data_IF_499624561058
#
_entry.id   IF_499624561058
#
_cell.length_a   1.000
_cell.length_b   1.000
_cell.length_c   1.000
_cell.angle_alpha   90.00
_cell.angle_beta   90.00
_cell.angle_gamma   90.00
#
_symmetry.space_group_name_H-M   'P 1'
#
loop_
_entity.id
_entity.type
_entity.pdbx_description
1 polymer ?
#
# COMPACT_ATOMS: atom_id res chain seq x y z
N UNK A 1 35.71 20.69 17.97
CA UNK A 1 36.13 19.80 16.55
C UNK A 1 34.54 20.27 16.10
N UNK A 2 34.06 20.05 14.75
CA UNK A 2 32.75 19.94 14.22
C UNK A 2 32.62 18.64 13.53
N UNK A 3 31.65 18.06 13.98
CA UNK A 3 30.76 16.90 13.14
C UNK A 3 29.99 16.90 11.98
N UNK A 4 30.33 15.29 11.57
CA UNK A 4 29.40 15.89 9.32
C UNK A 4 28.96 15.03 9.68
N UNK A 5 27.44 14.39 9.32
CA UNK A 5 26.57 13.62 9.16
C UNK A 5 26.87 13.13 7.81
N UNK A 6 26.29 11.22 7.54
CA UNK A 6 26.21 10.97 6.01
C UNK A 6 25.41 11.83 5.41
N UNK A 7 24.42 12.81 5.73
CA UNK A 7 23.63 13.51 4.86
C UNK A 7 24.74 15.13 4.52
N UNK A 8 25.59 15.37 5.20
CA UNK A 8 26.05 16.18 5.11
C UNK A 8 25.93 17.60 5.83
N UNK A 9 25.03 17.62 7.14
CA UNK A 9 24.77 18.13 8.04
C UNK A 9 26.05 18.52 9.23
N UNK A 10 25.85 19.54 9.68
CA UNK A 10 27.25 19.77 10.41
C UNK A 10 26.91 20.17 11.77
N UNK A 11 27.19 19.44 12.67
CA UNK A 11 26.79 19.45 14.28
C UNK A 11 27.72 19.84 15.11
N UNK A 12 27.50 20.82 16.34
CA UNK A 12 28.93 20.84 17.34
C UNK A 12 29.32 19.78 18.43
N UNK A 13 28.30 18.72 18.20
CA UNK A 13 28.94 17.47 19.46
C UNK A 13 28.39 16.56 18.75
N UNK A 14 29.18 15.15 19.45
CA UNK A 14 29.00 13.92 18.36
C UNK A 14 27.90 13.63 18.92
N UNK A 15 27.07 13.60 19.71
CA UNK A 15 25.96 13.28 20.16
C UNK A 15 25.11 13.28 19.61
N UNK A 16 25.00 14.94 19.51
CA UNK A 16 23.74 15.40 18.30
C UNK A 16 23.91 14.98 16.35
N UNK A 17 24.94 14.88 16.39
CA UNK A 17 25.50 13.62 14.98
C UNK A 17 24.61 12.52 14.76
N UNK A 18 25.26 11.60 16.17
CA UNK A 18 24.80 10.16 17.01
C UNK A 18 23.72 10.70 16.99
N UNK A 19 22.93 10.86 17.44
CA UNK A 19 21.23 10.66 17.65
C UNK A 19 20.52 11.40 16.35
N UNK A 20 20.97 12.31 15.57
CA UNK A 20 20.30 12.59 14.07
C UNK A 20 20.63 11.47 13.30
N UNK A 21 21.92 10.81 12.92
CA UNK A 21 21.41 9.36 12.17
C UNK A 21 20.93 8.19 12.69
N UNK A 22 20.62 8.30 13.96
CA UNK A 22 19.99 7.06 14.57
C UNK A 22 18.68 7.33 13.99
N UNK A 23 18.05 8.78 14.12
CA UNK A 23 16.61 9.46 14.01
C UNK A 23 16.25 8.73 12.49
N UNK A 24 17.49 9.10 11.81
CA UNK A 24 17.31 9.01 10.59
C UNK A 24 17.29 7.75 9.47
N UNK A 25 17.80 6.35 10.68
CA UNK A 25 18.11 5.21 10.18
C UNK A 25 16.56 4.78 10.67
N UNK A 26 16.04 5.06 11.89
CA UNK A 26 14.91 4.46 12.30
C UNK A 26 14.05 5.21 11.17
N UNK A 27 13.68 5.69 10.76
CA UNK A 27 12.35 6.74 9.80
C UNK A 27 12.68 6.17 8.80
N UNK A 28 13.96 5.68 8.30
CA UNK A 28 13.98 4.61 7.29
C UNK A 28 13.07 3.46 7.27
N UNK A 29 13.34 2.86 8.64
CA UNK A 29 13.07 1.59 9.10
C UNK A 29 11.79 1.32 8.73
N UNK A 30 10.74 2.45 9.61
CA UNK A 30 9.71 2.61 9.77
C UNK A 30 8.64 2.81 7.85
N UNK A 31 9.43 3.54 7.53
CA UNK A 31 8.78 3.84 5.60
C UNK A 31 8.78 2.58 5.40
N UNK A 32 10.53 1.85 5.34
CA UNK A 32 10.32 0.23 4.67
C UNK A 32 9.03 -0.52 5.05
N UNK A 33 9.29 -0.73 6.51
CA UNK A 33 8.53 -1.38 6.76
C UNK A 33 6.36 -1.03 6.56
N UNK A 34 6.18 0.06 6.71
CA UNK A 34 4.93 0.58 5.96
C UNK A 34 4.45 0.50 5.16
N UNK A 35 5.90 0.49 3.68
CA UNK A 35 5.07 -0.07 2.32
C UNK A 35 5.24 -1.10 2.07
N UNK A 36 6.06 -2.36 2.97
CA UNK A 36 5.91 -3.64 2.62
C UNK A 36 4.74 -3.97 3.52
N UNK A 37 3.93 -3.57 4.31
CA UNK A 37 2.80 -3.65 4.57
C UNK A 37 1.53 -3.32 3.94
N UNK A 38 1.60 -1.55 3.20
CA UNK A 38 1.03 -1.66 1.96
C UNK A 38 1.07 -2.90 0.86
N UNK A 39 1.63 -2.68 0.24
CA UNK A 39 2.06 -3.82 -0.54
C UNK A 39 1.37 -4.76 -0.75
N UNK A 40 1.55 -5.84 0.34
CA UNK A 40 1.00 -6.96 1.39
C UNK A 40 -0.47 -6.64 1.11
N UNK A 41 -0.93 -5.80 1.67
CA UNK A 41 -2.34 -5.17 1.57
C UNK A 41 -2.81 -5.19 0.13
N UNK A 42 -2.32 -4.59 -0.77
CA UNK A 42 -2.80 -4.53 -2.18
C UNK A 42 -2.61 -6.16 -3.09
N UNK A 43 -1.40 -6.63 -3.01
CA UNK A 43 -1.46 -8.27 -2.95
C UNK A 43 -2.47 -8.82 -2.93
N UNK A 44 -3.09 -8.75 -1.41
CA UNK A 44 -4.48 -9.19 -0.69
C UNK A 44 -5.64 -9.31 -1.52
N UNK A 45 -5.75 -7.46 -1.59
CA UNK A 45 -6.96 -6.99 -2.63
C UNK A 45 -6.69 -7.66 -4.20
N UNK A 46 -5.73 -7.69 -4.71
CA UNK A 46 -6.13 -7.91 -6.26
C UNK A 46 -6.11 -9.76 -6.53
N UNK A 47 -5.66 -10.24 -5.02
CA UNK A 47 -5.86 -12.00 -5.30
C UNK A 47 -7.61 -12.50 -4.88
N UNK A 48 -8.07 -11.46 -4.20
CA UNK A 48 -9.46 -11.53 -3.65
C UNK A 48 -10.32 -11.25 -5.03
N UNK A 49 -9.70 -10.02 -5.52
CA UNK A 49 -10.37 -9.53 -7.22
C UNK A 49 -10.60 -10.98 -8.26
N UNK A 50 -9.54 -11.77 -8.22
CA UNK A 50 -8.89 -12.62 -9.04
C UNK A 50 -9.70 -13.54 -8.72
N UNK A 51 -10.36 -14.03 -7.39
CA UNK A 51 -10.99 -15.24 -6.96
C UNK A 51 -12.57 -14.69 -7.45
N UNK A 52 -12.75 -13.33 -7.16
CA UNK A 52 -14.06 -12.95 -7.52
C UNK A 52 -14.35 -13.27 -8.90
N UNK A 53 -13.30 -13.19 -9.95
CA UNK A 53 -13.37 -12.80 -11.35
C UNK A 53 -13.87 -13.99 -11.74
N UNK A 54 -12.91 -15.69 -10.92
CA UNK A 54 -13.39 -16.57 -11.00
C UNK A 54 -14.65 -17.31 -11.08
N UNK A 55 -15.26 -17.06 -9.74
CA UNK A 55 -16.54 -17.40 -9.73
C UNK A 55 -17.62 -16.70 -10.36
N UNK A 56 -17.59 -15.18 -11.16
CA UNK A 56 -17.93 -15.13 -11.55
C UNK A 56 -18.25 -15.62 -13.21
N UNK A 57 -16.91 -15.74 -13.60
CA UNK A 57 -16.86 -16.91 -14.56
C UNK A 57 -17.63 -18.24 -14.80
N UNK A 58 -17.12 -18.97 -13.68
CA UNK A 58 -18.33 -20.29 -13.28
C UNK A 58 -19.47 -19.85 -13.36
N UNK A 59 -19.89 -18.83 -12.89
CA UNK A 59 -21.64 -18.63 -12.58
C UNK A 59 -22.02 -18.94 -13.97
N UNK A 60 -21.40 -17.47 -14.47
CA UNK A 60 -22.01 -17.21 -15.84
C UNK A 60 -21.46 -18.68 -16.73
N UNK A 61 -20.60 -19.31 -17.07
CA UNK A 61 -20.90 -20.81 -17.41
C UNK A 61 -22.16 -21.53 -17.44
N UNK A 62 -22.15 -21.84 -15.62
CA UNK A 62 -23.16 -22.61 -15.34
C UNK A 62 -24.65 -22.17 -15.62
N UNK A 63 -24.77 -21.05 -15.52
CA UNK A 63 -26.10 -20.73 -15.84
C UNK A 63 -26.63 -19.63 -16.68
N UNK A 64 -25.82 -19.93 -18.43
CA UNK A 64 -26.16 -19.37 -19.43
C UNK A 64 -26.77 -17.64 -19.18
N UNK A 65 -26.49 -16.94 -18.54
CA UNK A 65 -26.99 -15.68 -17.83
C UNK A 65 -26.95 -14.53 -19.31
N UNK A 66 -28.12 -13.92 -19.62
CA UNK A 66 -28.43 -13.50 -20.98
C UNK A 66 -27.75 -11.62 -20.38
N UNK A 67 -27.78 -11.71 -19.02
CA UNK A 67 -27.07 -10.22 -18.40
C UNK A 67 -25.95 -11.10 -17.57
N UNK A 68 -25.31 -10.41 -17.78
CA UNK A 68 -23.69 -10.33 -16.96
C UNK A 68 -23.74 -9.71 -15.96
N UNK A 69 -24.06 -10.21 -14.20
CA UNK A 69 -24.59 -9.98 -13.14
C UNK A 69 -22.88 -9.06 -13.03
N UNK A 70 -23.71 -7.69 -12.34
CA UNK A 70 -22.13 -6.82 -12.38
C UNK A 70 -22.41 -6.67 -10.79
N UNK A 71 -21.00 -7.38 -10.11
CA UNK A 71 -20.46 -7.32 -8.54
C UNK A 71 -19.67 -6.23 -8.93
N UNK A 72 -20.05 -5.19 -8.62
CA UNK A 72 -19.40 -3.88 -8.29
C UNK A 72 -19.41 -3.39 -6.33
N UNK A 73 -18.68 -3.36 -5.88
CA UNK A 73 -18.50 -2.71 -4.28
C UNK A 73 -19.85 -1.82 -4.65
N UNK A 74 -20.64 -1.56 -3.37
CA UNK A 74 -21.51 -0.47 -3.37
C UNK A 74 -21.44 0.50 -3.58
N UNK A 75 -19.85 0.72 -3.06
CA UNK A 75 -19.22 2.28 -3.42
C UNK A 75 -19.12 2.86 -4.18
N UNK A 76 -18.14 2.05 -5.24
CA UNK A 76 -18.40 2.54 -6.60
C UNK A 76 -19.30 2.61 -7.69
N UNK A 77 -20.36 1.92 -7.36
CA UNK A 77 -21.98 1.89 -7.46
C UNK A 77 -22.41 3.43 -7.78
N UNK A 78 -22.11 3.58 -6.01
CA UNK A 78 -22.75 5.17 -5.80
C UNK A 78 -22.33 6.25 -6.24
N UNK A 79 -20.40 6.22 -6.22
CA UNK A 79 -19.52 7.21 -7.25
C UNK A 79 -20.00 7.41 -8.66
N UNK A 80 -20.56 5.99 -9.31
CA UNK A 80 -21.49 6.58 -10.52
C UNK A 80 -22.86 6.96 -10.64
N UNK A 81 -23.17 7.06 -9.38
CA UNK A 81 -24.63 7.57 -9.81
C UNK A 81 -24.95 8.84 -9.22
N UNK A 82 -23.63 9.34 -8.22
CA UNK A 82 -23.89 10.68 -7.15
C UNK A 82 -23.11 11.58 -8.32
N UNK A 83 -23.42 11.76 -9.74
CA UNK A 83 -23.19 13.12 -10.49
C UNK A 83 -24.23 14.06 -10.92
#
# INVERSE_FOLDING_TARGET
>A
MRYISDDNKVFNTEQECCEHEQKMRDGKAMKEKLEKERQKRICEINKKYEELQKLISEFEKDFVVRQKPYFAPVCELMNMLCM
#
